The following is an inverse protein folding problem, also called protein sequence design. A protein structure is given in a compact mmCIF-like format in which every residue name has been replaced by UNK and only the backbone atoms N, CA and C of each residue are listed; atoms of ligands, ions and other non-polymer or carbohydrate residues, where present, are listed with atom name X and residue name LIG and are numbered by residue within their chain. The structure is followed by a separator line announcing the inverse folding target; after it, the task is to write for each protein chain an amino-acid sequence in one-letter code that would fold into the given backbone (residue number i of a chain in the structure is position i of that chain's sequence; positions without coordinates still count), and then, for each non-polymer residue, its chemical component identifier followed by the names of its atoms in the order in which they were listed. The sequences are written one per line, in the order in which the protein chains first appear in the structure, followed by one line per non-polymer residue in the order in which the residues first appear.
data_IF_246189430694
#
_entry.id   IF_246189430694
#
_cell.length_a   1.000
_cell.length_b   1.000
_cell.length_c   1.000
_cell.angle_alpha   90.00
_cell.angle_beta   90.00
_cell.angle_gamma   90.00
#
_symmetry.space_group_name_H-M   'P 1'
#
loop_
_entity.id
_entity.type
_entity.pdbx_description
1 polymer ?
#
# COMPACT_ATOMS: atom_id res chain seq x y z
N UNK A 1 -36.53 10.20 37.47
CA UNK A 1 -36.66 11.37 36.69
C UNK A 1 -35.73 11.20 35.30
N UNK A 2 -36.23 10.53 34.26
CA UNK A 2 -37.04 11.67 33.09
C UNK A 2 -36.93 12.81 33.15
N UNK A 3 -36.33 13.35 32.12
CA UNK A 3 -37.37 14.00 30.54
C UNK A 3 -35.85 13.72 29.47
N UNK A 4 -36.59 12.83 28.34
CA UNK A 4 -35.97 13.08 26.99
C UNK A 4 -37.11 14.05 26.35
N UNK A 5 -36.31 14.39 25.24
CA UNK A 5 -37.13 14.93 23.83
C UNK A 5 -36.30 15.27 23.25
N UNK A 6 -35.59 14.83 21.52
CA UNK A 6 -36.44 14.32 20.74
C UNK A 6 -36.91 15.83 20.41
N UNK A 7 -36.68 16.57 18.77
CA UNK A 7 -36.85 16.07 17.74
C UNK A 7 -36.30 16.95 16.33
N UNK A 8 -35.10 16.25 15.57
CA UNK A 8 -35.76 16.23 13.58
C UNK A 8 -34.54 15.52 12.98
N UNK A 9 -34.95 14.47 13.11
CA UNK A 9 -35.60 14.17 11.45
C UNK A 9 -35.41 14.98 10.81
N UNK A 10 -34.92 14.42 9.18
CA UNK A 10 -34.88 12.93 8.72
C UNK A 10 -34.85 13.60 7.05
N UNK A 11 -34.45 12.50 6.25
CA UNK A 11 -34.23 12.43 4.75
C UNK A 11 -32.95 13.07 4.06
N UNK A 12 -31.81 12.09 3.78
CA UNK A 12 -32.50 11.33 2.83
C UNK A 12 -31.47 9.94 3.31
N UNK A 13 -31.64 9.07 3.99
CA UNK A 13 -30.97 7.90 3.05
C UNK A 13 -31.61 7.13 1.53
N UNK A 14 -30.96 7.02 0.98
CA UNK A 14 -31.15 6.17 -0.02
C UNK A 14 -29.54 5.18 -0.92
N UNK A 15 -29.69 3.88 -0.65
CA UNK A 15 -29.00 2.96 -1.48
C UNK A 15 -27.37 3.22 -1.55
N UNK A 16 -26.64 1.64 -1.37
CA UNK A 16 -26.91 0.05 -0.50
C UNK A 16 -25.86 0.11 -0.32
N UNK A 17 -26.66 -0.82 1.06
CA UNK A 17 -25.86 -1.93 1.60
C UNK A 17 -26.51 -3.69 1.00
N UNK A 18 -26.47 -4.49 1.86
CA UNK A 18 -26.85 -5.38 1.62
C UNK A 18 -27.19 -6.30 0.13
N UNK A 19 -27.28 -7.98 0.16
CA UNK A 19 -26.10 -8.72 0.73
C UNK A 19 -26.19 -10.40 0.14
N UNK A 20 -24.94 -11.12 -0.01
CA UNK A 20 -24.91 -12.18 -0.44
C UNK A 20 -25.99 -12.94 -0.08
N UNK A 21 -26.52 -13.59 -0.87
CA UNK A 21 -27.51 -15.09 -0.51
C UNK A 21 -28.62 -15.17 0.04
N UNK A 22 -29.49 -15.55 -0.32
CA UNK A 22 -30.58 -16.63 0.05
C UNK A 22 -32.26 -16.61 -1.01
N UNK A 23 -32.07 -17.95 -1.56
CA UNK A 23 -33.08 -18.39 -2.46
C UNK A 23 -34.42 -18.14 -1.90
N UNK A 24 -35.42 -17.03 -2.71
CA UNK A 24 -36.72 -17.38 -3.14
C UNK A 24 -37.24 -17.69 -4.15
N UNK A 25 -37.87 -18.61 -4.76
CA UNK A 25 -38.33 -19.08 -6.29
C UNK A 25 -39.44 -17.84 -5.72
N UNK A 26 -40.32 -17.37 -6.91
CA UNK A 26 -41.14 -17.19 -7.79
C UNK A 26 -41.76 -16.28 -8.72
N UNK A 27 -41.43 -16.21 -9.73
CA UNK A 27 -42.68 -15.75 -10.78
C UNK A 27 -42.34 -14.13 -11.32
N UNK A 28 -41.96 -13.91 -12.15
CA UNK A 28 -43.36 -12.91 -13.35
C UNK A 28 -42.56 -11.56 -13.68
N UNK A 29 -41.99 -12.02 -15.35
CA UNK A 29 -42.13 -10.88 -16.41
C UNK A 29 -41.89 -9.75 -16.56
N UNK A 30 -40.58 -9.66 -16.90
CA UNK A 30 -40.25 -7.88 -16.98
C UNK A 30 -38.62 -8.56 -17.40
N UNK A 31 -38.64 -8.31 -19.64
CA UNK A 31 -37.27 -7.96 -19.72
C UNK A 31 -36.60 -6.76 -19.39
N UNK A 32 -35.05 -7.19 -18.61
CA UNK A 32 -34.24 -6.33 -18.61
C UNK A 32 -33.10 -6.93 -19.01
N UNK A 33 -32.95 -6.34 -20.18
CA UNK A 33 -31.46 -6.16 -20.81
C UNK A 33 -30.44 -6.63 -19.38
N UNK A 34 -29.34 -7.55 -20.37
CA UNK A 34 -28.25 -7.67 -19.72
C UNK A 34 -27.28 -6.59 -19.15
N UNK A 35 -27.11 -5.97 -17.91
CA UNK A 35 -26.38 -5.36 -17.35
C UNK A 35 -24.81 -5.52 -18.02
N UNK A 36 -24.08 -5.16 -18.65
CA UNK A 36 -22.50 -5.48 -18.82
C UNK A 36 -21.93 -5.59 -17.94
N UNK A 37 -21.10 -7.23 -17.25
CA UNK A 37 -20.68 -7.01 -15.97
C UNK A 37 -19.40 -6.57 -16.25
N UNK A 38 -19.09 -5.67 -15.70
CA UNK A 38 -17.69 -4.89 -15.43
C UNK A 38 -16.50 -6.17 -16.04
N UNK A 39 -16.30 -6.64 -16.89
CA UNK A 39 -15.37 -7.53 -17.18
C UNK A 39 -13.77 -7.29 -16.61
N UNK A 40 -14.14 -8.75 -15.56
CA UNK A 40 -12.77 -9.19 -15.34
C UNK A 40 -11.24 -8.72 -16.10
N UNK A 41 -10.87 -7.81 -15.62
CA UNK A 41 -9.82 -7.70 -16.69
C UNK A 41 -8.78 -8.60 -16.39
N UNK A 42 -7.94 -9.55 -17.10
CA UNK A 42 -6.84 -10.50 -16.92
C UNK A 42 -5.86 -9.59 -16.28
N UNK A 43 -4.80 -10.50 -15.40
CA UNK A 43 -3.78 -10.17 -14.45
C UNK A 43 -2.78 -9.65 -15.96
N UNK A 44 -2.74 -9.89 -16.97
CA UNK A 44 -1.87 -9.46 -17.79
C UNK A 44 -2.38 -8.13 -18.06
N UNK A 45 -4.00 -7.31 -18.57
CA UNK A 45 -4.09 -6.31 -18.67
C UNK A 45 -3.84 -5.76 -17.35
N UNK A 46 -4.24 -6.01 -16.23
CA UNK A 46 -4.43 -5.50 -14.93
C UNK A 46 -2.42 -5.06 -14.36
N UNK A 47 -1.57 -5.62 -14.81
CA UNK A 47 0.07 -5.46 -14.61
C UNK A 47 0.00 -4.17 -16.10
N UNK A 48 -0.08 -4.31 -16.85
CA UNK A 48 -0.65 -3.15 -18.00
C UNK A 48 -0.76 -2.25 -18.04
N UNK A 49 -2.00 -1.92 -17.04
CA UNK A 49 -2.82 -0.81 -16.69
C UNK A 49 -1.82 -0.42 -15.52
N UNK A 50 -1.45 -1.09 -14.78
CA UNK A 50 -0.90 -0.39 -13.40
C UNK A 50 0.45 0.26 -13.89
N UNK A 51 1.65 -0.18 -15.16
CA UNK A 51 2.68 -0.33 -15.27
C UNK A 51 2.59 1.03 -16.21
N UNK A 52 1.49 1.56 -16.72
CA UNK A 52 0.86 2.23 -17.80
C UNK A 52 0.58 3.70 -16.62
N UNK A 53 -0.21 3.19 -15.47
CA UNK A 53 -0.50 4.22 -14.51
C UNK A 53 0.47 4.30 -13.97
N UNK A 54 1.98 3.78 -13.35
CA UNK A 54 2.94 4.36 -13.32
C UNK A 54 3.72 5.15 -13.50
N UNK A 55 3.63 4.87 -14.76
CA UNK A 55 4.53 5.66 -16.14
C UNK A 55 4.07 7.27 -16.03
N UNK A 56 2.31 7.11 -15.75
CA UNK A 56 1.53 8.60 -15.91
C UNK A 56 1.64 9.22 -14.91
N UNK A 57 2.15 8.88 -13.54
CA UNK A 57 2.45 9.06 -11.91
C UNK A 57 3.87 9.54 -12.11
N UNK A 58 4.71 9.29 -12.74
CA UNK A 58 6.59 8.98 -12.53
C UNK A 58 7.03 9.69 -14.13
N UNK A 59 6.08 10.32 -14.63
CA UNK A 59 6.36 11.08 -16.11
C UNK A 59 6.71 12.22 -15.86
N UNK A 60 7.97 12.60 -16.48
CA UNK A 60 8.52 14.00 -16.21
C UNK A 60 9.33 14.06 -14.76
N UNK A 61 9.82 12.58 -13.98
CA UNK A 61 10.39 12.96 -12.85
C UNK A 61 11.74 11.95 -13.05
N UNK A 62 12.95 12.72 -12.97
CA UNK A 62 13.98 11.96 -13.00
C UNK A 62 15.24 11.98 -11.82
N UNK A 63 14.93 10.65 -11.58
CA UNK A 63 15.30 9.79 -10.64
C UNK A 63 16.83 10.56 -10.08
N UNK A 64 17.26 10.52 -11.36
CA UNK A 64 18.79 11.59 -10.56
C UNK A 64 18.42 12.39 -9.75
N UNK A 65 18.10 13.59 -10.19
CA UNK A 65 17.20 14.58 -9.54
C UNK A 65 16.93 14.47 -8.21
N UNK A 66 16.63 13.29 -7.59
CA UNK A 66 15.14 13.35 -6.76
C UNK A 66 16.42 13.75 -5.28
N UNK A 67 15.68 14.61 -4.62
CA UNK A 67 16.32 14.96 -3.09
C UNK A 67 17.35 13.93 -2.50
N UNK A 68 18.56 14.09 -1.76
CA UNK A 68 19.45 13.54 -0.96
C UNK A 68 18.67 12.25 -0.20
N UNK A 69 17.75 12.81 0.74
CA UNK A 69 16.84 12.22 1.38
C UNK A 69 16.18 10.90 1.04
N UNK A 70 15.51 11.27 -0.11
CA UNK A 70 14.22 10.38 -0.50
C UNK A 70 15.45 8.95 -1.33
N UNK A 71 16.78 9.48 -2.27
CA UNK A 71 17.63 8.53 -2.37
C UNK A 71 18.17 7.75 -1.55
N UNK A 72 18.40 8.29 -0.35
CA UNK A 72 18.53 7.88 0.86
C UNK A 72 17.49 6.30 1.79
N UNK A 73 16.03 7.17 1.84
CA UNK A 73 15.39 6.91 1.83
C UNK A 73 15.24 5.14 1.12
N UNK A 74 15.21 5.43 -0.06
CA UNK A 74 15.00 4.55 -0.93
C UNK A 74 16.04 3.05 -1.07
N UNK A 75 17.01 3.64 -0.83
CA UNK A 75 18.46 2.65 -0.36
C UNK A 75 18.06 1.43 0.58
N UNK A 76 17.59 2.20 1.84
CA UNK A 76 17.55 1.63 3.01
C UNK A 76 16.54 0.75 2.84
N UNK A 77 15.38 1.22 1.98
CA UNK A 77 13.97 0.26 1.54
C UNK A 77 14.70 -0.92 0.82
N UNK A 78 14.95 -1.03 -0.43
CA UNK A 78 15.77 -1.58 -0.84
C UNK A 78 16.86 -2.22 -0.32
N UNK A 79 17.57 -2.23 0.57
CA UNK A 79 18.18 -2.97 1.52
C UNK A 79 17.64 -4.13 2.30
N UNK A 80 16.74 -3.72 3.05
CA UNK A 80 15.95 -4.13 4.08
C UNK A 80 15.11 -5.06 2.84
N UNK A 81 14.72 -5.08 2.09
CA UNK A 81 13.65 -6.09 0.90
C UNK A 81 15.19 -6.99 0.41
N UNK A 82 16.02 -6.55 -0.02
CA UNK A 82 17.09 -7.39 -0.91
C UNK A 82 17.34 -8.04 0.73
N UNK A 83 17.60 -7.98 1.86
CA UNK A 83 17.99 -8.64 3.15
C UNK A 83 17.15 -9.95 3.51
N UNK A 84 15.98 -9.45 3.15
CA UNK A 84 14.59 -10.47 3.25
C UNK A 84 14.62 -11.52 2.27
N UNK A 85 14.50 -10.88 1.08
CA UNK A 85 14.66 -11.93 -0.14
C UNK A 85 15.66 -13.23 -0.35
N UNK A 86 17.06 -12.65 0.06
CA UNK A 86 18.39 -13.20 0.10
C UNK A 86 18.47 -14.75 1.30
N UNK A 87 17.56 -14.17 2.44
CA UNK A 87 17.14 -15.19 3.55
C UNK A 87 16.25 -15.89 2.97
N UNK A 88 14.75 -15.73 2.46
CA UNK A 88 13.51 -16.02 2.56
C UNK A 88 13.74 -17.51 2.64
N UNK A 89 14.55 -18.34 2.26
CA UNK A 89 14.66 -19.68 2.30
C UNK A 89 14.36 -20.45 4.12
N UNK A 90 15.08 -19.56 5.22
CA UNK A 90 14.64 -19.20 6.43
C UNK A 90 13.58 -18.09 6.57
N UNK A 91 12.79 -18.45 7.30
CA UNK A 91 11.79 -16.99 7.51
C UNK A 91 12.43 -16.41 8.91
N UNK A 92 12.93 -17.11 9.56
CA UNK A 92 13.71 -16.08 10.97
C UNK A 92 14.91 -15.74 10.67
N UNK A 93 15.90 -16.09 9.74
CA UNK A 93 17.17 -15.96 9.16
C UNK A 93 16.50 -14.15 7.90
N UNK A 94 15.05 -13.98 7.48
CA UNK A 94 15.15 -13.06 6.65
C UNK A 94 14.62 -12.05 7.87
N UNK A 95 14.49 -12.29 8.92
CA UNK A 95 13.51 -11.12 10.08
C UNK A 95 14.83 -11.02 10.67
N UNK A 96 15.77 -11.77 11.17
CA UNK A 96 16.82 -11.11 11.64
C UNK A 96 17.38 -10.58 11.03
N UNK A 97 17.94 -10.61 9.41
CA UNK A 97 18.73 -9.87 8.55
C UNK A 97 17.87 -8.41 8.46
N UNK A 98 16.82 -8.44 8.14
CA UNK A 98 16.30 -7.33 7.88
C UNK A 98 16.07 -6.38 9.16
N UNK A 99 16.15 -7.18 10.47
CA UNK A 99 16.07 -6.21 11.76
C UNK A 99 17.68 -6.07 12.52
N UNK A 100 18.80 -6.79 11.69
CA UNK A 100 20.19 -6.32 11.93
C UNK A 100 20.22 -5.18 10.90
N UNK A 101 19.61 -4.94 9.95
CA UNK A 101 20.10 -3.81 8.90
C UNK A 101 19.50 -2.79 9.47
N UNK A 102 18.54 -2.84 10.09
CA UNK A 102 17.61 -1.47 10.37
C UNK A 102 18.09 -1.25 11.93
N UNK A 103 17.97 -1.79 12.83
CA UNK A 103 18.87 -1.61 13.94
C UNK A 103 20.22 -0.64 14.13
N UNK A 104 21.60 -1.56 12.98
CA UNK A 104 22.42 -1.12 12.37
C UNK A 104 22.69 0.94 11.86
N UNK A 105 21.54 1.13 10.63
CA UNK A 105 20.83 2.28 10.57
C UNK A 105 20.09 2.85 10.96
N UNK A 106 19.54 2.50 12.25
CA UNK A 106 18.10 3.48 13.04
C UNK A 106 18.44 4.44 13.12
N UNK A 107 19.35 5.68 13.55
CA UNK A 107 19.38 6.55 13.65
C UNK A 107 19.57 7.66 11.95
N UNK A 108 19.97 6.85 11.11
CA UNK A 108 19.58 7.50 9.88
C UNK A 108 17.97 7.14 9.21
N UNK A 109 17.68 5.91 9.39
CA UNK A 109 16.36 5.93 9.60
C UNK A 109 15.36 6.38 10.07
N UNK A 110 15.52 6.37 11.29
CA UNK A 110 14.47 7.52 12.31
C UNK A 110 15.03 8.66 12.13
N UNK A 111 15.71 9.55 11.53
CA UNK A 111 16.24 10.88 11.09
C UNK A 111 14.79 11.25 9.63
N UNK A 112 15.17 9.99 8.81
CA UNK A 112 15.05 10.09 7.75
C UNK A 112 13.04 10.07 7.77
N UNK A 113 12.78 9.47 8.49
CA UNK A 113 11.05 9.24 9.29
C UNK A 113 10.92 10.31 9.56
N UNK A 114 11.52 10.87 10.62
CA UNK A 114 10.58 12.31 11.11
C UNK A 114 10.64 13.41 9.82
N UNK A 115 11.70 13.41 8.87
CA UNK A 115 11.48 14.53 7.67
C UNK A 115 10.53 13.67 7.44
N UNK A 116 10.24 12.47 6.69
CA UNK A 116 8.87 12.37 6.03
C UNK A 116 7.65 12.54 6.73
N UNK A 117 7.31 12.43 8.01
CA UNK A 117 6.47 12.81 8.81
C UNK A 117 6.36 14.62 8.85
N UNK A 118 7.02 15.04 8.46
CA UNK A 118 6.70 16.32 8.77
C UNK A 118 6.60 17.16 7.48
N UNK A 119 6.81 16.13 6.49
CA UNK A 119 6.26 16.41 4.62
C UNK A 119 4.77 15.63 4.68
N UNK A 120 4.30 14.60 5.68
CA UNK A 120 3.22 14.43 5.64
C UNK A 120 2.40 14.99 6.19
N UNK A 121 2.39 16.05 7.06
CA UNK A 121 1.71 17.13 7.97
C UNK A 121 0.89 18.16 6.31
N UNK A 122 1.31 18.65 5.40
CA UNK A 122 0.53 18.85 4.63
C UNK A 122 0.65 18.07 3.04
N UNK A 123 -0.37 16.81 3.21
CA UNK A 123 -0.25 15.79 2.16
C UNK A 123 -0.50 16.14 0.31
N UNK A 124 -0.75 17.21 0.49
CA UNK A 124 -1.50 18.04 -0.88
C UNK A 124 -0.42 18.87 -1.44
N UNK A 125 0.48 19.53 -0.31
CA UNK A 125 1.45 20.22 -0.76
C UNK A 125 2.17 20.04 -1.82
N UNK A 126 2.83 20.53 -2.89
CA UNK A 126 3.53 20.30 -4.06
C UNK A 126 4.92 19.69 -3.57
N UNK A 127 5.29 19.97 -2.30
CA UNK A 127 6.38 19.37 -1.99
C UNK A 127 6.48 17.73 -1.61
N UNK A 128 4.93 17.51 -0.98
CA UNK A 128 4.97 16.09 -0.58
C UNK A 128 4.37 15.53 -1.92
N UNK A 129 3.39 15.77 -3.06
CA UNK A 129 3.47 15.34 -4.44
C UNK A 129 4.74 14.73 -5.18
N UNK A 130 5.76 16.34 -4.79
CA UNK A 130 6.79 15.78 -5.28
C UNK A 130 7.42 14.69 -4.77
N UNK A 131 8.05 14.69 -3.46
CA UNK A 131 8.69 13.40 -2.75
C UNK A 131 7.83 12.81 -3.05
N UNK A 132 6.30 12.22 -2.85
CA UNK A 132 5.52 11.13 -3.63
C UNK A 132 6.18 10.85 -4.70
N UNK A 133 6.10 11.17 -6.19
CA UNK A 133 6.78 11.40 -6.75
C UNK A 133 8.06 10.02 -7.24
N UNK A 134 9.15 11.49 -6.52
CA UNK A 134 10.44 11.00 -6.47
C UNK A 134 10.75 8.81 -5.77
N UNK A 135 9.94 9.46 -4.45
CA UNK A 135 9.51 7.67 -4.04
C UNK A 135 9.49 6.71 -4.68
N UNK A 136 8.25 6.73 -5.33
CA UNK A 136 7.71 6.03 -6.52
C UNK A 136 8.49 5.79 -7.35
N UNK A 137 8.98 6.28 -8.21
CA UNK A 137 9.91 6.64 -8.93
C UNK A 137 11.36 5.78 -8.83
N UNK A 138 11.59 5.77 -7.65
CA UNK A 138 12.80 5.01 -7.04
C UNK A 138 12.85 3.84 -6.18
N UNK A 139 11.46 3.73 -6.05
CA UNK A 139 11.23 2.25 -5.27
C UNK A 139 10.51 1.44 -6.03
N UNK A 140 9.51 1.50 -6.85
CA UNK A 140 8.38 0.62 -7.63
C UNK A 140 9.08 0.15 -8.55
N UNK A 141 10.24 0.29 -9.15
CA UNK A 141 10.85 -0.57 -9.90
C UNK A 141 11.71 -2.09 -9.09
N UNK A 142 12.15 -1.43 -8.12
CA UNK A 142 13.10 -2.49 -6.75
C UNK A 142 11.74 -3.40 -6.04
N UNK A 143 9.99 -2.35 -6.22
CA UNK A 143 9.26 -3.24 -5.54
C UNK A 143 8.79 -4.32 -6.37
N UNK A 144 8.65 -4.29 -7.75
CA UNK A 144 8.15 -5.25 -8.95
C UNK A 144 9.26 -6.21 -8.63
N UNK A 145 10.67 -5.77 -8.95
CA UNK A 145 11.22 -6.90 -8.89
C UNK A 145 11.45 -7.75 -7.65
N UNK A 146 10.87 -7.26 -6.62
CA UNK A 146 10.98 -8.01 -5.13
C UNK A 146 9.30 -8.44 -4.98
N UNK A 147 8.60 -8.31 -5.96
CA UNK A 147 7.25 -8.92 -5.93
C UNK A 147 7.22 -9.62 -5.29
N UNK A 148 7.20 -10.79 -6.16
CA UNK A 148 7.43 -12.42 -6.02
C UNK A 148 7.33 -12.54 -4.61
N UNK A 149 8.88 -12.17 -4.63
CA UNK A 149 10.11 -13.03 -3.28
C UNK A 149 9.13 -12.42 -2.23
N UNK A 150 8.49 -11.46 -2.06
CA UNK A 150 7.38 -10.27 -0.90
C UNK A 150 6.21 -11.27 -0.66
N UNK A 151 5.55 -11.93 -1.53
CA UNK A 151 4.46 -12.89 -2.09
C UNK A 151 4.59 -13.74 -1.58
N UNK A 152 5.84 -14.69 -1.75
CA UNK A 152 6.52 -15.67 -1.44
C UNK A 152 6.49 -15.64 0.20
N UNK A 153 7.41 -15.05 0.31
CA UNK A 153 7.65 -14.73 2.06
C UNK A 153 6.35 -14.12 2.97
N UNK A 154 5.27 -13.33 2.48
CA UNK A 154 3.91 -13.21 2.79
C UNK A 154 2.89 -14.61 3.51
N UNK A 155 3.23 -15.41 2.18
CA UNK A 155 2.27 -16.39 2.12
C UNK A 155 3.23 -17.79 2.88
N UNK A 156 4.84 -18.36 2.94
CA UNK A 156 5.42 -19.02 3.47
C UNK A 156 5.98 -18.51 5.50
N UNK A 157 6.06 -17.15 5.57
CA UNK A 157 6.54 -16.45 6.66
C UNK A 157 5.98 -15.96 7.49
N UNK A 158 4.22 -16.31 7.34
CA UNK A 158 3.16 -15.31 8.09
C UNK A 158 3.67 -14.68 8.70
N UNK A 159 3.85 -15.25 9.93
CA UNK A 159 3.99 -14.72 11.71
C UNK A 159 5.30 -13.99 11.62
N UNK A 160 6.21 -14.07 10.80
CA UNK A 160 7.29 -13.39 10.42
C UNK A 160 6.94 -11.91 9.59
N UNK A 161 6.38 -12.10 8.82
CA UNK A 161 5.81 -10.78 7.83
C UNK A 161 5.04 -10.07 8.97
N UNK A 162 4.48 -10.33 9.79
CA UNK A 162 3.89 -9.57 10.55
C UNK A 162 4.78 -9.05 11.37
N UNK A 163 5.77 -9.46 12.09
CA UNK A 163 6.59 -8.95 12.73
C UNK A 163 7.34 -7.69 12.33
N UNK A 164 8.31 -8.27 10.50
CA UNK A 164 8.70 -7.28 9.81
C UNK A 164 7.31 -6.25 9.48
N UNK A 165 6.33 -6.40 9.20
CA UNK A 165 5.13 -4.85 9.18
C UNK A 165 5.38 -4.26 11.06
N UNK A 166 5.18 -4.74 11.73
CA UNK A 166 5.71 -4.09 13.17
C UNK A 166 7.09 -2.91 13.01
N UNK A 167 8.26 -4.13 12.75
CA UNK A 167 9.68 -3.00 12.38
C UNK A 167 9.43 -1.72 11.60
N UNK A 168 8.76 -2.13 10.24
CA UNK A 168 8.78 -1.17 9.24
C UNK A 168 7.24 -0.29 9.40
N UNK A 169 5.80 -0.29 9.81
CA UNK A 169 4.85 0.39 10.07
C UNK A 169 4.66 1.26 11.46
N UNK A 170 5.52 0.06 12.76
CA UNK A 170 4.98 0.34 13.74
C UNK A 170 6.02 2.14 14.11
N UNK A 171 6.74 2.63 13.00
CA UNK A 171 7.47 3.70 13.17
C UNK A 171 6.59 4.95 12.51
N UNK A 172 6.11 4.43 11.10
CA UNK A 172 5.39 5.79 10.61
C UNK A 172 4.38 6.31 10.53
N UNK A 173 3.34 5.39 11.77
CA UNK A 173 2.08 5.94 11.51
C UNK A 173 1.61 6.29 13.09
N UNK A 174 2.39 6.25 14.17
CA UNK A 174 3.10 7.47 15.10
C UNK A 174 3.23 8.43 15.06
#
# INVERSE_FOLDING_TARGET
MKIAKIELLAVLMLLVAFPVLAQQADKAKGKAAPQPQPATMSAEEQAAAQKAALQMMTKGVDPAKAPADVKKMAMHVKAIMTAIAKNMPDCQEAVAAATAYASKHKAEIDALNARFKEIQKDPKSNKAMEYGRYMMALLMPSMMEMQEAMTQFSQKCTEQAKQLSKLLGGKMGQ
#
